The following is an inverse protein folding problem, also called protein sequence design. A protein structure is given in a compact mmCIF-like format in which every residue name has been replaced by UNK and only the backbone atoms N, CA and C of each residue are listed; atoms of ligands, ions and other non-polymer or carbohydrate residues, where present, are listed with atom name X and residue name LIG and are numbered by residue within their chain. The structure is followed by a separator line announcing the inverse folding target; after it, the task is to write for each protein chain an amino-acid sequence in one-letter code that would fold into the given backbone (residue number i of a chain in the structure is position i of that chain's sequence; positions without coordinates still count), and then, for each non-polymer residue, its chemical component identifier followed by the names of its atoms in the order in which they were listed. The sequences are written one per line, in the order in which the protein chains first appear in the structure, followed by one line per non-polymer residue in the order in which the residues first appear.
data_IF_043742026533
#
_entry.id   IF_043742026533
#
_cell.length_a   1.000
_cell.length_b   1.000
_cell.length_c   1.000
_cell.angle_alpha   90.00
_cell.angle_beta   90.00
_cell.angle_gamma   90.00
#
_symmetry.space_group_name_H-M   'P 1'
#
loop_
_entity.id
_entity.type
_entity.pdbx_description
1 polymer ?
#
# COMPACT_ATOMS: atom_id res chain seq x y z
N UNK A 1 -5.72 19.37 -4.87
CA UNK A 1 -4.71 18.89 -3.78
C UNK A 1 -4.16 17.44 -3.68
N UNK A 2 -3.51 16.88 -3.93
CA UNK A 2 -2.98 15.12 -4.54
C UNK A 2 -3.47 14.72 -2.73
N UNK A 3 -4.31 13.26 -2.80
CA UNK A 3 -4.72 12.47 -2.32
C UNK A 3 -3.42 12.59 -0.97
N UNK A 4 -4.36 12.97 -0.05
CA UNK A 4 -3.27 12.55 1.67
C UNK A 4 -2.84 11.52 1.64
N UNK A 5 -1.79 10.60 1.39
CA UNK A 5 -2.24 9.27 1.38
C UNK A 5 -0.87 9.38 2.91
N UNK A 6 -1.21 8.11 3.65
CA UNK A 6 -1.08 8.45 5.18
C UNK A 6 0.56 7.35 5.16
N UNK A 7 1.20 8.54 5.54
CA UNK A 7 2.60 7.98 5.76
C UNK A 7 2.82 6.61 6.78
N UNK A 8 2.71 5.70 6.51
CA UNK A 8 2.83 4.28 7.73
C UNK A 8 3.91 3.78 7.84
N UNK A 9 4.06 2.79 8.77
CA UNK A 9 4.85 1.71 9.35
C UNK A 9 5.07 0.53 8.35
N UNK A 10 4.16 0.31 7.01
CA UNK A 10 4.35 -0.41 5.92
C UNK A 10 5.79 -0.36 5.56
N UNK A 11 6.36 -1.62 5.67
CA UNK A 11 7.72 -1.56 5.57
C UNK A 11 7.79 -2.43 3.82
N UNK A 12 7.82 -1.74 3.20
CA UNK A 12 8.05 -2.45 1.31
C UNK A 12 10.00 -2.95 0.94
N UNK A 13 10.30 -3.31 1.96
CA UNK A 13 11.55 -3.58 1.86
C UNK A 13 11.60 -4.44 0.74
N UNK A 14 10.99 -5.33 -0.21
CA UNK A 14 11.36 -6.23 -0.98
C UNK A 14 10.08 -5.58 -2.08
N UNK A 15 8.96 -4.56 -1.65
CA UNK A 15 8.25 -4.09 -3.19
C UNK A 15 8.68 -3.05 -3.83
N UNK A 16 8.75 -3.66 -5.28
CA UNK A 16 8.54 -2.20 -6.10
C UNK A 16 8.07 -0.96 -6.04
N UNK A 17 8.81 -0.24 -6.40
CA UNK A 17 8.22 1.69 -6.23
C UNK A 17 6.93 1.18 -7.27
N UNK A 18 5.68 1.67 -6.49
CA UNK A 18 4.78 1.49 -7.09
C UNK A 18 3.09 1.48 -6.31
N UNK A 19 2.26 1.64 -6.54
CA UNK A 19 1.15 1.18 -5.73
C UNK A 19 0.94 -0.21 -5.50
N UNK A 20 0.43 -0.73 -4.57
CA UNK A 20 0.69 -1.92 -4.30
C UNK A 20 -0.45 -2.39 -2.91
N UNK A 21 -1.08 -3.84 -3.32
CA UNK A 21 -2.29 -3.96 -1.95
C UNK A 21 -1.63 -4.40 -0.55
N UNK A 22 -1.83 -3.83 0.27
CA UNK A 22 -1.12 -4.49 1.51
C UNK A 22 -2.46 -6.08 1.85
N UNK A 23 -1.40 -6.71 2.50
CA UNK A 23 -1.94 -7.77 2.43
C UNK A 23 -2.04 -8.51 3.85
N UNK A 24 -1.62 -7.36 4.52
CA UNK A 24 -1.69 -7.87 6.45
C UNK A 24 0.28 -8.00 6.69
N UNK A 25 0.91 -8.10 5.73
CA UNK A 25 2.35 -8.75 6.11
C UNK A 25 3.45 -7.17 6.14
N UNK A 26 4.37 -6.98 6.66
CA UNK A 26 4.78 -5.99 7.14
C UNK A 26 4.62 -4.38 7.82
N UNK A 27 3.48 -5.33 8.46
CA UNK A 27 2.83 -3.99 9.28
C UNK A 27 1.91 -3.04 8.03
N UNK A 28 1.80 -3.40 6.94
CA UNK A 28 0.84 -3.12 6.17
C UNK A 28 -0.96 -3.88 6.20
N UNK A 29 -1.91 -3.19 6.08
CA UNK A 29 -3.57 -3.50 6.82
C UNK A 29 -3.62 -4.10 5.58
N UNK A 30 -4.25 -5.46 5.62
CA UNK A 30 -5.04 -6.01 4.65
C UNK A 30 -6.02 -5.32 3.63
N UNK A 31 -6.24 -5.14 3.18
CA UNK A 31 -7.38 -4.50 1.37
C UNK A 31 -6.67 -2.87 1.40
N UNK A 32 -5.77 -2.77 1.80
CA UNK A 32 -5.48 -0.84 1.91
C UNK A 32 -4.65 -0.70 0.40
N UNK A 33 -4.67 -0.25 0.14
CA UNK A 33 -3.60 0.41 -1.00
C UNK A 33 -2.62 1.10 -0.71
N UNK A 34 -1.21 0.57 -0.84
CA UNK A 34 -0.44 1.37 -0.65
C UNK A 34 0.37 2.15 -1.43
N UNK A 35 1.58 2.94 -1.54
CA UNK A 35 2.59 3.19 -2.52
C UNK A 35 3.71 3.28 -2.16
N UNK A 36 4.70 2.47 -2.48
CA UNK A 36 5.76 2.88 -2.10
C UNK A 36 6.56 3.89 -3.05
N UNK A 37 7.62 4.44 -1.70
CA UNK A 37 8.50 5.47 -2.55
C UNK A 37 9.51 4.86 -2.61
N UNK A 38 10.22 5.64 -3.42
CA UNK A 38 11.68 5.45 -3.94
C UNK A 38 13.00 4.41 -3.36
N UNK A 39 12.64 5.09 -1.80
CA UNK A 39 13.12 4.21 -0.59
C UNK A 39 13.48 3.17 0.12
N UNK A 40 12.35 2.63 -0.50
CA UNK A 40 11.86 1.08 0.10
C UNK A 40 11.28 0.94 1.51
N UNK A 41 11.23 2.25 2.50
CA UNK A 41 11.04 2.34 3.58
C UNK A 41 10.05 2.94 3.88
N UNK A 42 9.49 3.32 2.87
CA UNK A 42 8.17 4.60 3.30
C UNK A 42 7.44 4.27 2.19
N UNK A 43 5.83 3.57 2.48
CA UNK A 43 4.68 3.57 2.34
C UNK A 43 3.87 4.18 2.77
N UNK A 44 3.03 5.01 1.33
CA UNK A 44 2.10 6.03 1.88
C UNK A 44 0.51 4.95 1.52
N UNK A 45 -0.15 5.02 2.96
CA UNK A 45 -1.37 4.28 3.37
C UNK A 45 -2.44 5.39 2.28
N UNK A 46 -2.99 4.94 1.10
CA UNK A 46 -4.19 5.39 0.39
C UNK A 46 -5.50 5.25 1.48
N UNK A 47 -5.68 4.17 1.99
CA UNK A 47 -6.92 3.53 2.75
C UNK A 47 -7.63 2.49 1.80
N UNK A 48 -8.54 1.87 2.40
CA UNK A 48 -8.98 0.39 2.03
C UNK A 48 -9.90 0.72 0.80
N UNK A 49 -9.38 -0.24 -0.06
CA UNK A 49 -10.05 -0.50 -1.41
C UNK A 49 -10.49 -1.47 -1.68
N UNK A 50 -11.90 -1.79 -2.60
CA UNK A 50 -12.74 -3.28 -2.49
C UNK A 50 -11.87 -3.84 -3.81
N UNK A 51 -11.05 -3.30 -4.70
CA UNK A 51 -10.47 -4.82 -5.42
C UNK A 51 -9.22 -4.96 -4.69
N UNK A 52 -8.06 -4.29 -3.79
CA UNK A 52 -7.61 -5.21 -2.46
C UNK A 52 -8.04 -5.88 -1.60
N UNK A 53 -9.48 -5.59 -1.28
CA UNK A 53 -10.05 -6.31 -0.30
C UNK A 53 -10.49 -7.36 -0.63
N UNK A 54 -11.09 -7.72 -2.04
CA UNK A 54 -11.66 -8.60 -2.35
C UNK A 54 -10.25 -9.69 -3.66
N UNK A 55 -9.53 -9.50 -4.40
CA UNK A 55 -8.80 -9.41 -5.49
C UNK A 55 -7.10 -9.77 -4.51
N UNK A 56 -7.26 -8.94 -3.38
CA UNK A 56 -5.85 -8.81 -3.30
C UNK A 56 -4.95 -7.84 -4.37
N UNK A 57 -5.25 -7.28 -5.54
CA UNK A 57 -5.02 -6.67 -6.43
C UNK A 57 -5.50 -5.02 -6.20
N UNK A 58 -4.37 -4.29 -7.07
CA UNK A 58 -5.22 -2.65 -7.60
C UNK A 58 -6.06 -2.76 -8.48
N UNK A 59 -6.00 -3.50 -9.49
CA UNK A 59 -6.99 -4.45 -10.27
C UNK A 59 -7.96 -5.60 -10.29
N UNK A 60 -8.89 -5.51 -9.90
CA UNK A 60 -10.12 -6.57 -10.42
C UNK A 60 -10.37 -6.03 -11.35
#
# INVERSE_FOLDING_TARGET
MPRACVATKCSCLAIPNGLFCGDGLLNCKKGNVYQCGGDGKKSCDYGVRNSCKKCNKLSC
#
